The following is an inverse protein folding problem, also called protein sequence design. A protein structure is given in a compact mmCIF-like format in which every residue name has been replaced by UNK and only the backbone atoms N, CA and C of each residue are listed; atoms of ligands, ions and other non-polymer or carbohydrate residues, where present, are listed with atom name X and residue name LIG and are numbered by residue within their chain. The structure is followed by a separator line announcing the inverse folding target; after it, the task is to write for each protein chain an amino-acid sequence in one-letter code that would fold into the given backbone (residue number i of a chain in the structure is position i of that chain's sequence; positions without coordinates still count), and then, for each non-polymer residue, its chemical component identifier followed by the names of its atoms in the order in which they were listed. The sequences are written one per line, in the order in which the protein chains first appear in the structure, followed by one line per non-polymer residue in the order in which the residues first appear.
data_IF_689605583570
#
_entry.id   IF_689605583570
#
_cell.length_a   1.000
_cell.length_b   1.000
_cell.length_c   1.000
_cell.angle_alpha   90.00
_cell.angle_beta   90.00
_cell.angle_gamma   90.00
#
_symmetry.space_group_name_H-M   'P 1'
#
loop_
_entity.id
_entity.type
_entity.pdbx_description
1 polymer ?
#
# COMPACT_ATOMS: atom_id res chain seq x y z
N UNK A 1 17.28 -2.43 5.78
CA UNK A 1 16.10 -2.68 7.24
C UNK A 1 15.32 -3.40 7.02
N UNK A 2 15.06 -4.35 7.84
CA UNK A 2 14.08 -5.69 7.10
C UNK A 2 12.41 -4.90 7.05
N UNK A 3 12.53 -4.35 5.51
CA UNK A 3 10.80 -3.95 4.95
C UNK A 3 9.79 -4.72 5.10
N UNK A 4 10.59 -6.08 5.26
CA UNK A 4 9.23 -7.40 4.76
C UNK A 4 8.12 -7.22 6.31
N UNK A 5 8.91 -6.59 7.46
CA UNK A 5 7.88 -6.86 8.56
C UNK A 5 6.41 -6.24 7.91
N UNK A 6 6.60 -5.10 7.01
CA UNK A 6 5.61 -3.83 6.75
C UNK A 6 4.36 -5.17 6.26
N UNK A 7 4.86 -6.02 5.70
CA UNK A 7 3.68 -6.53 5.21
C UNK A 7 2.54 -7.15 5.67
N UNK A 8 2.94 -7.23 6.96
CA UNK A 8 1.99 -8.03 8.20
C UNK A 8 1.55 -7.08 9.36
N UNK A 9 2.67 -6.30 9.83
CA UNK A 9 2.33 -5.09 11.31
C UNK A 9 2.65 -3.79 10.44
N UNK A 10 1.97 -2.72 11.04
CA UNK A 10 1.75 -1.44 10.72
C UNK A 10 2.88 -0.84 11.57
N UNK A 11 3.90 0.05 11.08
CA UNK A 11 4.95 0.69 11.97
C UNK A 11 4.36 1.37 12.79
N UNK A 12 4.91 1.04 14.23
CA UNK A 12 4.41 1.83 15.49
C UNK A 12 4.83 3.70 14.79
N UNK A 13 3.84 4.65 14.90
CA UNK A 13 4.09 5.89 14.75
C UNK A 13 5.19 6.38 15.64
N UNK A 14 6.09 6.44 16.82
CA UNK A 14 7.51 6.57 17.05
C UNK A 14 8.06 6.10 16.38
N UNK A 15 8.32 4.99 15.84
CA UNK A 15 9.64 4.30 15.27
C UNK A 15 9.31 4.94 14.05
N UNK A 16 8.04 5.19 13.31
CA UNK A 16 8.62 5.96 11.69
C UNK A 16 9.18 7.21 12.26
N UNK A 17 8.47 8.11 12.91
CA UNK A 17 9.72 9.20 13.76
C UNK A 17 10.71 9.13 14.14
N UNK A 18 11.33 8.19 14.68
CA UNK A 18 12.62 8.22 14.88
C UNK A 18 13.48 7.79 13.69
N UNK A 19 13.01 6.86 12.75
CA UNK A 19 13.42 5.90 11.38
C UNK A 19 13.76 7.14 10.27
N UNK A 20 12.67 7.81 10.19
CA UNK A 20 12.96 9.27 9.46
C UNK A 20 13.80 10.54 10.14
N UNK A 21 13.79 10.52 11.45
CA UNK A 21 14.65 11.30 11.91
C UNK A 21 16.00 11.00 11.02
N UNK A 22 16.39 9.85 11.77
CA UNK A 22 17.85 9.09 11.06
C UNK A 22 17.97 9.28 9.73
N UNK A 23 17.09 9.15 8.80
CA UNK A 23 17.18 8.66 7.24
C UNK A 23 17.48 10.34 6.95
N UNK A 24 16.31 11.42 7.18
CA UNK A 24 16.94 12.83 7.10
C UNK A 24 18.13 12.75 7.89
N UNK A 25 18.53 12.61 8.78
CA UNK A 25 20.26 13.11 8.69
C UNK A 25 21.16 12.37 8.53
N UNK A 26 20.88 11.18 8.15
CA UNK A 26 21.91 10.79 6.73
C UNK A 26 22.18 11.27 5.55
N UNK A 27 20.68 11.48 4.94
CA UNK A 27 20.39 12.43 3.45
C UNK A 27 21.09 13.87 4.02
N UNK A 28 20.92 14.41 4.72
CA UNK A 28 21.61 16.23 4.44
C UNK A 28 22.86 16.12 5.23
N UNK A 29 23.04 15.26 6.38
CA UNK A 29 25.19 15.45 6.44
C UNK A 29 25.56 14.07 6.72
N UNK A 30 25.15 12.88 6.12
CA UNK A 30 25.65 11.71 6.42
C UNK A 30 25.60 11.31 7.40
N UNK A 31 25.36 11.90 8.65
CA UNK A 31 25.67 11.18 10.35
C UNK A 31 23.61 10.91 10.64
N UNK A 32 24.51 9.88 12.15
CA UNK A 32 22.86 9.35 12.26
C UNK A 32 22.63 10.52 13.36
N UNK A 33 22.83 11.59 13.34
CA UNK A 33 22.57 12.50 14.31
C UNK A 33 22.43 13.94 14.04
N UNK A 34 22.17 14.76 13.23
CA UNK A 34 21.91 15.70 12.77
C UNK A 34 21.56 17.01 12.99
N UNK A 35 21.99 17.83 14.76
CA UNK A 35 21.64 19.36 15.92
C UNK A 35 21.69 19.83 14.29
N UNK A 36 20.49 20.93 14.21
CA UNK A 36 20.54 21.98 13.69
C UNK A 36 19.61 22.10 12.10
N UNK A 37 18.73 23.20 11.91
CA UNK A 37 18.41 22.94 11.00
C UNK A 37 18.64 23.08 9.53
N UNK A 38 19.28 22.18 9.13
CA UNK A 38 20.48 21.89 7.85
C UNK A 38 19.09 21.15 7.10
N UNK A 39 17.88 21.00 6.79
CA UNK A 39 16.88 20.19 6.06
C UNK A 39 16.07 21.06 5.29
N UNK A 40 16.84 21.75 3.91
CA UNK A 40 16.42 22.28 3.27
C UNK A 40 14.96 22.39 2.22
N UNK A 41 14.43 20.69 2.63
CA UNK A 41 13.59 20.81 1.66
C UNK A 41 12.80 19.41 2.64
N UNK A 42 11.26 19.59 2.49
CA UNK A 42 10.51 19.21 3.39
C UNK A 42 10.09 17.73 3.23
N UNK A 43 10.61 16.94 4.07
CA UNK A 43 10.23 15.25 3.33
C UNK A 43 9.57 14.58 2.92
N UNK A 44 8.15 15.35 3.02
CA UNK A 44 7.29 14.90 1.90
C UNK A 44 7.41 15.11 0.63
N UNK A 45 8.26 15.96 0.44
CA UNK A 45 8.30 16.03 -0.94
C UNK A 45 10.06 15.27 -1.11
N UNK A 46 11.02 15.02 -0.79
CA UNK A 46 11.64 14.07 -0.23
C UNK A 46 11.39 12.19 -0.68
N UNK A 47 10.22 12.15 -0.46
CA UNK A 47 9.60 10.64 -0.40
C UNK A 47 8.65 10.57 -1.95
N UNK A 48 8.39 11.91 -2.67
CA UNK A 48 7.80 11.88 -3.31
C UNK A 48 8.86 10.67 -4.97
N UNK A 49 7.88 10.29 -5.73
CA UNK A 49 8.70 9.89 -6.89
C UNK A 49 9.64 10.56 -8.11
N UNK A 50 10.23 10.48 -8.55
CA UNK A 50 11.54 11.31 -9.30
C UNK A 50 10.76 11.58 -10.04
N UNK A 51 9.62 11.05 -10.56
CA UNK A 51 9.27 12.10 -11.88
C UNK A 51 8.23 13.34 -11.73
N UNK A 52 8.00 12.81 -9.87
CA UNK A 52 7.37 14.23 -9.35
C UNK A 52 8.18 14.96 -8.39
N UNK A 53 9.39 15.07 -9.11
CA UNK A 53 10.55 16.07 -8.42
C UNK A 53 10.80 15.34 -6.93
N UNK A 54 10.34 14.51 -6.72
CA UNK A 54 11.04 13.98 -5.52
C UNK A 54 12.21 13.00 -5.47
N UNK A 55 13.12 12.64 -4.54
CA UNK A 55 14.18 11.90 -4.67
C UNK A 55 13.92 10.38 -4.50
N UNK A 56 12.56 9.81 -4.58
CA UNK A 56 11.97 8.41 -4.57
C UNK A 56 12.19 7.34 -3.48
N UNK A 57 12.73 8.29 -1.92
CA UNK A 57 12.83 7.98 -0.93
C UNK A 57 11.27 7.12 -0.30
N UNK A 58 11.28 5.67 -0.23
CA UNK A 58 9.93 5.25 0.53
C UNK A 58 9.34 6.03 1.95
N UNK A 59 7.86 6.17 1.62
CA UNK A 59 7.30 6.59 2.49
C UNK A 59 6.78 5.00 3.01
N UNK A 60 7.19 5.12 4.08
CA UNK A 60 6.90 3.82 5.00
C UNK A 60 5.28 3.01 4.99
N UNK A 61 4.38 4.27 4.97
CA UNK A 61 2.90 4.06 5.13
C UNK A 61 2.32 3.77 4.10
N UNK A 62 2.76 4.06 2.82
CA UNK A 62 2.33 3.91 1.43
C UNK A 62 2.82 2.46 0.97
N UNK A 63 4.56 2.62 1.55
CA UNK A 63 5.28 1.64 1.20
C UNK A 63 4.68 -0.12 1.73
N UNK A 64 4.46 0.07 3.44
CA UNK A 64 3.60 -1.09 3.98
C UNK A 64 2.06 -1.29 3.44
N UNK A 65 1.40 -0.52 2.86
CA UNK A 65 0.08 -0.62 2.60
C UNK A 65 0.15 -1.10 1.11
N UNK A 66 1.30 -0.63 0.14
CA UNK A 66 0.87 -1.73 -1.28
C UNK A 66 1.97 -2.91 -0.89
N UNK A 67 2.25 -3.39 0.10
CA UNK A 67 3.09 -4.77 0.60
C UNK A 67 1.88 -5.21 0.88
N UNK A 68 0.87 -5.14 1.70
CA UNK A 68 -0.46 -5.92 2.14
C UNK A 68 -1.39 -5.90 0.96
N UNK A 69 -1.38 -5.39 -0.21
CA UNK A 69 -2.33 -5.15 -1.53
C UNK A 69 -1.76 -6.52 -1.85
N UNK A 70 -0.18 -6.99 -1.93
CA UNK A 70 0.49 -8.37 -2.35
C UNK A 70 -0.59 -9.68 -1.85
N UNK A 71 -1.28 -9.37 -0.09
CA UNK A 71 -1.69 -10.33 0.30
C UNK A 71 -3.09 -10.71 -0.57
N UNK A 72 -4.21 -9.45 -0.77
CA UNK A 72 -5.42 -9.38 -1.33
C UNK A 72 -4.75 -10.34 -3.02
N UNK A 73 -3.98 -9.94 -3.47
CA UNK A 73 -4.18 -10.65 -4.85
C UNK A 73 -3.60 -11.76 -4.71
N UNK A 74 -2.69 -12.25 -4.08
CA UNK A 74 -2.26 -13.77 -3.52
C UNK A 74 -3.44 -14.55 -3.32
N UNK A 75 -4.31 -13.91 -2.52
CA UNK A 75 -5.82 -14.29 -1.90
C UNK A 75 -6.54 -14.84 -3.04
N UNK A 76 -6.83 -13.84 -4.02
CA UNK A 76 -7.18 -13.84 -5.16
C UNK A 76 -6.78 -14.93 -6.46
N UNK A 77 -5.60 -14.88 -6.78
CA UNK A 77 -4.71 -15.57 -7.61
C UNK A 77 -4.54 -16.93 -7.12
N UNK A 78 -4.39 -17.33 -6.09
CA UNK A 78 -3.97 -18.70 -5.64
C UNK A 78 -4.93 -19.41 -4.90
N UNK A 79 -5.24 -20.27 -5.74
CA UNK A 79 -5.94 -21.38 -5.02
C UNK A 79 -6.05 -22.20 -3.85
N UNK A 80 -4.30 -22.97 -3.79
CA UNK A 80 -3.63 -23.37 -2.44
C UNK A 80 -2.81 -22.65 -1.52
N UNK A 81 -2.72 -22.27 -0.83
CA UNK A 81 -2.30 -21.78 0.01
C UNK A 81 -2.25 -22.21 1.04
N UNK A 82 -1.40 -22.16 2.04
CA UNK A 82 -0.80 -22.53 3.32
C UNK A 82 -1.75 -21.49 4.59
N UNK A 83 -1.96 -20.80 3.92
CA UNK A 83 -3.39 -19.44 5.03
C UNK A 83 -4.34 -19.83 4.93
N UNK A 84 -5.23 -20.60 4.21
CA UNK A 84 -6.48 -20.62 3.92
C UNK A 84 -7.07 -20.78 5.23
N UNK A 85 -8.38 -19.89 5.60
CA UNK A 85 -9.13 -19.44 6.69
C UNK A 85 -8.00 -18.79 7.88
N UNK A 86 -6.99 -18.11 7.16
CA UNK A 86 -6.64 -16.91 8.39
C UNK A 86 -7.11 -15.55 7.66
N UNK A 87 -7.37 -14.66 8.70
CA UNK A 87 -7.45 -13.49 8.85
C UNK A 87 -6.13 -12.90 7.96
N UNK A 88 -6.67 -12.00 7.06
CA UNK A 88 -5.61 -11.66 5.60
C UNK A 88 -5.19 -10.22 6.66
N UNK A 89 -3.61 -9.73 6.88
CA UNK A 89 -3.69 -8.48 7.88
C UNK A 89 -4.16 -6.99 6.82
N UNK A 90 -4.87 -7.01 6.50
CA UNK A 90 -5.65 -5.80 5.32
C UNK A 90 -6.62 -5.39 5.98
N UNK A 91 -6.88 -4.10 6.08
CA UNK A 91 -7.85 -3.56 7.15
C UNK A 91 -8.60 -2.89 5.32
N UNK A 92 -10.17 -2.53 5.95
CA UNK A 92 -10.88 -1.96 5.20
C UNK A 92 -10.60 -0.86 3.41
N UNK A 93 -9.84 -0.39 4.04
CA UNK A 93 -8.77 1.04 3.53
C UNK A 93 -8.21 -0.05 2.60
N UNK A 94 -7.22 -0.99 2.51
CA UNK A 94 -6.69 -1.89 1.87
C UNK A 94 -7.67 -2.55 0.70
N UNK A 95 -8.06 -2.93 1.22
CA UNK A 95 -9.32 -3.59 0.62
C UNK A 95 -10.01 -2.89 -0.62
N UNK A 96 -10.52 -1.51 -0.06
CA UNK A 96 -11.53 -0.31 -1.10
C UNK A 96 -9.98 -0.41 -2.12
N UNK A 97 -8.84 0.27 -2.03
CA UNK A 97 -7.59 0.58 -2.66
C UNK A 97 -7.43 -0.39 -4.03
N UNK A 98 -7.22 -1.88 -3.21
CA UNK A 98 -7.46 -3.00 -4.20
C UNK A 98 -8.16 -2.89 -5.15
N UNK A 99 -9.46 -3.02 -4.58
CA UNK A 99 -10.80 -3.09 -6.09
C UNK A 99 -10.40 -1.75 -6.70
N UNK A 100 -10.02 -0.66 -6.37
CA UNK A 100 -10.33 0.35 -7.01
C UNK A 100 -9.09 0.56 -8.04
N UNK A 101 -7.96 -0.15 -7.70
CA UNK A 101 -6.56 -0.60 -8.56
C UNK A 101 -6.26 -1.79 -9.49
N UNK A 102 -7.74 -2.27 -9.74
CA UNK A 102 -7.74 -4.13 -10.16
C UNK A 102 -9.03 -3.52 -11.03
N UNK A 103 -8.72 -4.13 -12.01
CA UNK A 103 -9.91 -4.47 -12.87
C UNK A 103 -9.96 -5.96 -13.24
N UNK A 104 -11.13 -6.46 -14.12
CA UNK A 104 -11.22 -8.17 -14.01
C UNK A 104 -11.77 -7.92 -15.22
N UNK A 105 -11.21 -8.30 -15.97
CA UNK A 105 -10.97 -8.95 -17.45
C UNK A 105 -12.11 -10.47 -17.10
N UNK A 106 -13.54 -10.18 -17.86
CA UNK A 106 -14.23 -11.62 -17.52
C UNK A 106 -13.76 -12.46 -18.47
N UNK A 107 -13.12 -13.81 -18.67
CA UNK A 107 -12.72 -15.11 -19.11
C UNK A 107 -13.78 -16.10 -18.96
N UNK A 108 -13.41 -17.14 -17.96
CA UNK A 108 -14.39 -17.96 -17.89
C UNK A 108 -15.48 -18.13 -16.64
N UNK A 109 -15.31 -16.45 -16.15
CA UNK A 109 -16.18 -15.95 -14.89
C UNK A 109 -16.69 -17.00 -13.49
N UNK A 110 -15.69 -17.87 -13.13
CA UNK A 110 -15.60 -18.77 -12.55
C UNK A 110 -15.18 -17.98 -10.91
N UNK A 111 -14.50 -16.90 -10.73
CA UNK A 111 -14.06 -15.98 -9.71
C UNK A 111 -14.58 -14.91 -9.61
N UNK A 112 -15.26 -14.57 -10.63
CA UNK A 112 -15.69 -13.29 -10.92
C UNK A 112 -17.36 -13.26 -9.81
N UNK A 113 -17.27 -12.20 -9.01
CA UNK A 113 -18.55 -11.11 -8.13
C UNK A 113 -19.26 -10.17 -8.71
N UNK A 114 -20.41 -10.89 -9.27
CA UNK A 114 -21.34 -9.93 -10.32
C UNK A 114 -20.89 -8.79 -9.49
N UNK A 115 -21.91 -8.68 -8.17
CA UNK A 115 -22.13 -7.47 -7.59
C UNK A 115 -20.57 -6.79 -6.97
N UNK A 116 -19.88 -7.15 -6.89
CA UNK A 116 -18.50 -7.03 -5.81
C UNK A 116 -17.69 -6.76 -7.10
N UNK A 117 -16.88 -7.08 -8.05
CA UNK A 117 -15.81 -6.84 -8.65
C UNK A 117 -16.22 -5.59 -9.76
N UNK A 118 -14.86 -5.21 -10.13
CA UNK A 118 -14.43 -4.01 -10.96
C UNK A 118 -14.70 -4.84 -12.73
N UNK A 119 -15.77 -5.49 -13.13
CA UNK A 119 -16.19 -5.58 -14.43
C UNK A 119 -16.59 -4.66 -15.40
N UNK A 120 -17.44 -4.02 -14.96
CA UNK A 120 -18.45 -3.74 -15.79
C UNK A 120 -17.86 -1.52 -16.36
N UNK A 121 -16.83 -1.62 -16.77
CA UNK A 121 -16.02 -0.66 -17.24
C UNK A 121 -15.07 -0.20 -15.97
N UNK A 122 -14.68 -1.08 -15.42
CA UNK A 122 -13.90 -0.83 -14.08
C UNK A 122 -14.70 -0.60 -12.65
N UNK A 123 -15.89 -0.47 -13.04
CA UNK A 123 -16.67 -0.28 -11.95
C UNK A 123 -17.65 -1.53 -11.92
N UNK A 124 -17.73 -1.72 -10.21
CA UNK A 124 -18.43 -3.03 -9.74
C UNK A 124 -20.30 -2.32 -9.93
N UNK A 125 -21.34 -3.40 -10.44
CA UNK A 125 -22.49 -2.91 -10.51
C UNK A 125 -23.26 -2.33 -9.66
N UNK A 126 -22.79 -3.04 -7.87
CA UNK A 126 -23.30 -2.34 -7.18
C UNK A 126 -23.49 -1.01 -6.75
N UNK A 127 -22.40 -0.42 -7.67
CA UNK A 127 -22.37 0.89 -7.46
C UNK A 127 -22.71 1.84 -8.11
N UNK A 128 -23.11 1.38 -9.01
CA UNK A 128 -23.86 1.41 -11.06
C UNK A 128 -25.43 1.74 -10.46
N UNK A 129 -26.04 0.52 -9.81
CA UNK A 129 -27.13 -0.08 -9.51
C UNK A 129 -27.68 -0.14 -7.83
N UNK A 130 -27.23 0.65 -7.17
CA UNK A 130 -27.27 0.54 -6.22
C UNK A 130 -28.94 0.31 -5.29
N UNK A 131 -29.78 0.50 -6.13
CA UNK A 131 -31.29 0.55 -5.89
C UNK A 131 -31.24 -1.73 -5.82
N UNK A 132 -30.54 -1.94 -6.88
CA UNK A 132 -30.71 -3.49 -7.15
C UNK A 132 -30.13 -4.55 -6.22
N UNK A 133 -29.03 -3.85 -5.51
CA UNK A 133 -27.95 -4.68 -4.82
C UNK A 133 -29.15 -4.73 -3.28
#
# INVERSE_FOLDING_TARGET
MPTYHLTVFPLAAWAKKKIDKIRRSFLWKGEENANGGHCLVNWPTVTRPKDLGGLGVPDFDRFGRALKLRWLWQDWTKDSKPWVGMDLPCNGIDRLLFNSSTTINLGDDAKAQFWHNNWLEGQAPRYLAPNLF
#
